data_IF_577234664836
#
_entry.id   IF_577234664836
#
_cell.length_a   1.000
_cell.length_b   1.000
_cell.length_c   1.000
_cell.angle_alpha   90.00
_cell.angle_beta   90.00
_cell.angle_gamma   90.00
#
_symmetry.space_group_name_H-M   'P 1'
#
loop_
_entity.id
_entity.type
_entity.pdbx_description
1 polymer ?
#
# COMPACT_ATOMS: atom_id res chain seq x y z
N UNK A 1 -14.31 -6.36 -15.73
CA UNK A 1 -13.76 -6.06 -14.47
C UNK A 1 -11.98 -6.41 -14.95
N UNK A 2 -11.11 -5.71 -14.27
CA UNK A 2 -9.80 -5.57 -14.86
C UNK A 2 -9.75 -6.02 -13.34
N UNK A 3 -8.66 -7.44 -13.33
CA UNK A 3 -7.61 -7.87 -12.09
C UNK A 3 -6.22 -7.38 -11.95
N UNK A 4 -6.21 -6.45 -11.52
CA UNK A 4 -4.83 -5.43 -11.73
C UNK A 4 -4.41 -5.79 -9.77
N UNK A 5 -3.24 -5.40 -9.57
CA UNK A 5 -2.78 -5.44 -7.85
C UNK A 5 -2.03 -4.14 -8.12
N UNK A 6 -2.89 -3.10 -7.64
CA UNK A 6 -1.97 -2.27 -6.87
C UNK A 6 -1.00 -2.18 -6.02
N UNK A 7 0.51 -1.68 -6.17
CA UNK A 7 1.33 -1.35 -5.04
C UNK A 7 1.14 0.14 -4.65
N UNK A 8 1.06 0.23 -3.75
CA UNK A 8 1.20 1.56 -2.86
C UNK A 8 2.92 2.26 -2.33
N UNK A 9 3.07 2.98 -2.37
CA UNK A 9 4.35 3.68 -1.99
C UNK A 9 4.53 4.56 -1.28
N UNK A 10 4.87 5.24 0.01
CA UNK A 10 4.76 6.25 0.41
C UNK A 10 6.13 6.50 1.06
N UNK A 11 6.40 7.50 1.45
CA UNK A 11 7.97 7.97 1.95
C UNK A 11 6.93 9.85 2.52
N UNK A 12 7.45 9.87 3.82
CA UNK A 12 6.89 10.92 4.58
C UNK A 12 8.55 11.96 5.10
N UNK A 13 7.82 13.25 4.69
CA UNK A 13 9.27 13.75 5.49
C UNK A 13 9.86 13.35 7.07
N UNK A 14 9.17 12.96 7.50
CA UNK A 14 9.35 12.19 8.68
C UNK A 14 10.39 11.13 8.17
N UNK A 15 10.75 10.54 7.24
CA UNK A 15 11.52 9.23 7.02
C UNK A 15 12.66 10.07 6.36
N UNK A 16 12.88 11.39 6.54
CA UNK A 16 13.66 11.83 6.31
C UNK A 16 15.13 13.19 6.56
N UNK A 17 15.89 12.55 6.19
CA UNK A 17 17.05 13.47 7.38
C UNK A 17 16.86 15.09 6.89
N UNK A 18 16.80 15.84 7.27
CA UNK A 18 16.24 17.39 7.31
C UNK A 18 17.76 17.98 6.93
N UNK A 19 19.16 17.73 7.16
CA UNK A 19 19.93 18.32 7.12
C UNK A 19 20.58 17.43 6.16
N UNK A 20 20.10 16.66 5.43
CA UNK A 20 21.17 15.97 4.50
C UNK A 20 20.29 15.47 3.53
N UNK A 21 18.82 15.48 3.70
CA UNK A 21 17.88 14.85 2.50
C UNK A 21 17.80 13.27 2.35
N UNK A 22 18.72 12.66 3.46
CA UNK A 22 18.88 11.25 3.03
C UNK A 22 17.89 10.78 3.56
N UNK A 23 16.99 9.76 3.21
CA UNK A 23 16.35 8.60 4.02
C UNK A 23 17.19 8.02 5.65
N UNK A 24 15.91 8.25 6.38
CA UNK A 24 16.83 7.67 7.25
C UNK A 24 16.89 6.12 8.00
N UNK A 25 16.65 5.14 7.19
CA UNK A 25 15.95 4.03 7.50
C UNK A 25 16.16 3.80 5.81
N UNK A 26 16.93 2.98 4.88
CA UNK A 26 17.07 2.96 3.85
C UNK A 26 16.25 2.44 3.37
N UNK A 27 15.63 0.89 4.21
CA UNK A 27 14.87 0.61 4.05
C UNK A 27 13.29 1.13 3.86
N UNK A 28 12.60 1.78 3.74
CA UNK A 28 11.93 2.95 3.62
C UNK A 28 11.82 4.03 2.58
N UNK A 29 12.86 3.67 1.95
CA UNK A 29 13.12 4.93 0.62
C UNK A 29 12.11 3.80 -0.61
N UNK A 30 11.56 4.69 -1.08
CA UNK A 30 10.44 4.45 -2.48
C UNK A 30 11.26 3.37 -3.16
N UNK A 31 12.63 3.38 -3.61
CA UNK A 31 13.34 2.57 -4.20
C UNK A 31 13.04 0.73 -3.38
N UNK A 32 13.07 1.09 -2.31
CA UNK A 32 13.48 -0.08 -1.37
C UNK A 32 11.89 -0.84 -0.74
N UNK A 33 11.24 0.16 -0.91
CA UNK A 33 10.24 -0.73 -0.89
C UNK A 33 9.09 -1.15 -1.98
N UNK A 34 9.43 -0.60 -3.21
CA UNK A 34 9.36 -1.08 -4.43
C UNK A 34 9.85 -2.97 -4.49
N UNK A 35 11.09 -2.46 -4.73
CA UNK A 35 11.92 -3.63 -4.95
C UNK A 35 11.60 -5.03 -3.65
N UNK A 36 11.30 -4.77 -2.73
CA UNK A 36 10.34 -5.54 -1.21
C UNK A 36 9.21 -6.26 -2.15
N UNK A 37 8.21 -5.50 -2.08
CA UNK A 37 6.94 -5.64 -2.94
C UNK A 37 6.84 -6.28 -3.82
N UNK A 38 7.46 -6.22 -4.83
CA UNK A 38 7.82 -6.54 -6.15
C UNK A 38 8.32 -8.57 -5.92
N UNK A 39 9.18 -8.44 -4.91
CA UNK A 39 10.14 -9.83 -4.49
C UNK A 39 8.59 -10.61 -4.15
N UNK A 40 8.30 -9.70 -3.56
CA UNK A 40 6.72 -10.95 -2.17
C UNK A 40 5.94 -11.28 -3.26
N UNK A 41 5.74 -10.30 -4.46
CA UNK A 41 4.57 -10.77 -5.39
C UNK A 41 5.04 -11.65 -6.36
N UNK A 42 6.62 -11.80 -6.71
CA UNK A 42 6.83 -12.67 -7.90
C UNK A 42 6.79 -14.22 -6.98
N UNK A 43 6.80 -13.93 -5.70
CA UNK A 43 6.74 -15.57 -4.65
C UNK A 43 6.01 -15.63 -4.43
N UNK A 44 4.37 -15.14 -4.60
CA UNK A 44 3.24 -15.85 -4.45
C UNK A 44 2.50 -16.06 -5.15
N UNK A 45 1.70 -17.49 -5.50
CA UNK A 45 1.16 -17.87 -6.19
C UNK A 45 -0.29 -16.99 -6.40
N UNK A 46 -0.78 -17.29 -7.81
CA UNK A 46 -2.17 -16.76 -7.84
C UNK A 46 -1.64 -15.28 -8.08
N UNK A 47 -1.20 -14.18 -8.04
CA UNK A 47 -0.89 -13.29 -7.86
C UNK A 47 0.78 -12.59 -8.74
N UNK A 48 1.57 -13.67 -8.56
CA UNK A 48 2.59 -13.31 -9.22
C UNK A 48 2.27 -13.03 -10.94
N UNK A 49 1.66 -13.34 -11.52
CA UNK A 49 1.42 -13.54 -13.31
C UNK A 49 0.11 -11.98 -13.00
N UNK A 50 -0.27 -11.35 -11.96
CA UNK A 50 -1.52 -10.32 -12.14
C UNK A 50 -0.53 -9.08 -12.95
N UNK A 51 -1.05 -8.07 -13.31
CA UNK A 51 -0.35 -6.95 -13.61
C UNK A 51 -0.49 -5.83 -12.25
N UNK A 52 0.54 -5.01 -12.55
CA UNK A 52 0.83 -4.23 -11.25
C UNK A 52 0.52 -2.74 -11.65
N UNK A 53 0.16 -2.18 -10.73
CA UNK A 53 0.42 -0.88 -11.06
C UNK A 53 0.07 -0.17 -9.86
N UNK A 54 1.32 0.99 -9.95
CA UNK A 54 1.98 1.56 -8.81
C UNK A 54 1.61 3.27 -8.81
N UNK A 55 1.12 3.33 -7.61
CA UNK A 55 0.55 4.74 -7.00
C UNK A 55 1.60 4.94 -6.00
N UNK A 56 2.17 6.05 -5.84
CA UNK A 56 3.49 6.51 -5.10
C UNK A 56 3.38 7.97 -4.45
N UNK A 57 3.56 8.52 -3.22
CA UNK A 57 2.95 9.28 -2.59
C UNK A 57 4.28 10.10 -2.10
N UNK A 58 5.29 10.71 -2.50
CA UNK A 58 6.23 10.51 -1.71
C UNK A 58 6.62 12.41 -0.96
N UNK A 59 6.85 12.38 -0.14
CA UNK A 59 6.73 13.47 0.95
C UNK A 59 5.21 14.03 1.51
N UNK A 60 4.46 13.02 1.71
CA UNK A 60 3.21 12.90 2.28
C UNK A 60 2.91 12.71 3.43
N UNK A 61 2.52 12.95 4.96
CA UNK A 61 2.51 12.48 5.80
C UNK A 61 1.49 11.00 5.85
N UNK A 62 1.46 10.28 6.78
CA UNK A 62 0.63 9.46 6.94
C UNK A 62 -0.27 9.29 8.15
N UNK A 63 -0.69 10.49 8.65
CA UNK A 63 -1.38 10.93 9.30
C UNK A 63 -2.72 11.36 8.72
N UNK A 64 -3.03 11.40 7.61
CA UNK A 64 -4.31 11.50 7.06
C UNK A 64 -4.09 11.15 5.71
N UNK A 65 -5.10 11.39 5.04
CA UNK A 65 -5.25 10.59 3.67
C UNK A 65 -5.62 11.36 2.60
N UNK A 66 -5.34 12.64 2.52
CA UNK A 66 -5.06 13.20 1.83
C UNK A 66 -3.51 13.79 0.93
N UNK A 67 -3.52 12.52 0.03
CA UNK A 67 -2.54 12.22 -0.56
C UNK A 67 -2.95 12.09 -2.15
N UNK A 68 -2.42 12.24 -3.03
CA UNK A 68 -3.45 12.10 -4.59
C UNK A 68 -2.98 10.92 -5.13
N UNK A 69 -1.94 10.36 -4.89
CA UNK A 69 -1.90 9.15 -5.66
C UNK A 69 -2.75 8.36 -4.57
N UNK A 70 -2.40 8.35 -3.36
CA UNK A 70 -3.70 7.58 -2.84
C UNK A 70 -5.01 7.63 -2.97
N UNK A 71 -5.44 8.68 -3.10
CA UNK A 71 -6.71 9.13 -3.49
C UNK A 71 -7.14 8.02 -5.02
N UNK A 72 -6.23 8.56 -5.34
CA UNK A 72 -6.33 8.18 -6.91
C UNK A 72 -6.32 6.88 -7.28
N UNK A 73 -5.98 5.89 -6.27
CA UNK A 73 -5.92 4.78 -6.11
C UNK A 73 -7.23 4.18 -5.71
N UNK A 74 -7.24 4.71 -4.61
CA UNK A 74 -9.06 4.67 -4.09
C UNK A 74 -10.20 4.18 -5.05
N UNK A 75 -10.00 6.11 -6.05
CA UNK A 75 -11.01 5.77 -6.87
C UNK A 75 -11.02 4.27 -8.40
N UNK A 76 -9.31 3.93 -8.22
CA UNK A 76 -9.46 3.24 -9.28
C UNK A 76 -10.26 1.50 -8.02
N UNK A 77 -9.96 1.56 -7.48
CA UNK A 77 -10.59 0.76 -6.63
C UNK A 77 -11.88 0.66 -6.98
N UNK A 78 -12.92 1.70 -6.41
CA UNK A 78 -14.27 1.78 -6.72
C UNK A 78 -14.68 1.59 -8.10
N UNK A 79 -13.72 1.84 -9.04
CA UNK A 79 -13.77 1.18 -10.44
C UNK A 79 -14.00 0.17 -10.51
N UNK A 80 -13.41 -0.61 -9.68
CA UNK A 80 -13.53 -2.36 -10.04
C UNK A 80 -12.26 -2.55 -10.74
N UNK A 81 -10.95 -1.17 -10.99
CA UNK A 81 -9.98 -1.66 -11.43
C UNK A 81 -9.07 -2.37 -10.96
N UNK A 82 -9.10 -2.53 -9.72
CA UNK A 82 -8.13 -3.08 -8.81
C UNK A 82 -8.15 -4.32 -8.24
N UNK A 83 -8.03 -5.23 -7.84
CA UNK A 83 -8.55 -6.49 -7.04
C UNK A 83 -7.96 -6.30 -5.71
N UNK A 84 -6.52 -5.96 -5.67
CA UNK A 84 -5.79 -6.37 -4.29
C UNK A 84 -4.56 -4.68 -3.82
N UNK A 85 -4.72 -4.56 -2.80
CA UNK A 85 -3.38 -3.66 -2.62
C UNK A 85 -2.57 -4.46 -1.47
N UNK A 86 -1.29 -3.67 -2.14
CA UNK A 86 0.26 -4.47 -1.45
C UNK A 86 0.84 -3.23 -0.73
N UNK A 87 1.19 -3.43 0.63
CA UNK A 87 2.16 -2.17 0.87
C UNK A 87 3.20 -3.10 1.63
N UNK A 88 4.63 -2.50 1.87
CA UNK A 88 5.42 -2.64 2.91
C UNK A 88 4.99 -2.88 4.12
N UNK A 89 4.45 -2.09 4.58
CA UNK A 89 3.70 -2.19 6.27
C UNK A 89 2.15 -1.46 6.24
N UNK A 90 1.96 -1.28 7.14
CA UNK A 90 0.30 -0.20 7.30
C UNK A 90 1.08 0.86 7.93
N UNK A 91 2.18 1.16 8.33
CA UNK A 91 2.41 2.66 8.34
C UNK A 91 2.17 3.03 6.92
N UNK A 92 2.83 2.70 5.76
CA UNK A 92 2.82 3.44 4.65
C UNK A 92 1.21 3.63 4.11
N UNK A 93 0.57 2.46 4.71
CA UNK A 93 -0.81 2.77 3.90
C UNK A 93 -1.49 3.61 4.52
N UNK A 94 -1.08 3.80 6.46
CA UNK A 94 -1.19 5.01 7.36
C UNK A 94 -1.38 4.90 8.39
N UNK A 95 -1.50 6.18 9.18
CA UNK A 95 -0.86 5.74 10.65
C UNK A 95 -2.08 6.34 11.92
N UNK A 96 -3.37 7.31 10.84
CA UNK A 96 -4.45 7.02 11.99
C UNK A 96 -5.19 5.50 12.12
N UNK A 97 -5.42 5.09 12.86
CA UNK A 97 -6.13 4.14 13.52
C UNK A 97 -7.13 3.70 13.02
N UNK A 98 -8.14 4.50 13.53
CA UNK A 98 -9.62 4.80 12.99
C UNK A 98 -9.66 4.63 11.35
N UNK A 99 -9.27 5.29 10.82
CA UNK A 99 -9.39 5.22 9.66
C UNK A 99 -8.55 4.11 8.65
N UNK A 100 -7.41 3.38 9.16
CA UNK A 100 -6.73 2.28 8.90
C UNK A 100 -7.79 1.22 9.21
N UNK A 101 -8.71 1.21 10.29
CA UNK A 101 -9.36 0.28 10.30
C UNK A 101 -10.93 0.49 9.51
N UNK A 102 -11.23 1.39 8.96
CA UNK A 102 -11.94 1.93 8.40
C UNK A 102 -12.30 1.10 7.18
N UNK A 103 -10.75 1.13 6.31
CA UNK A 103 -10.39 1.04 4.91
C UNK A 103 -10.71 -0.58 5.44
N UNK A 104 -9.72 -1.49 5.79
CA UNK A 104 -9.59 -2.71 6.04
C UNK A 104 -10.99 -3.70 6.91
N UNK A 105 -11.53 -3.17 7.32
CA UNK A 105 -12.58 -3.80 7.72
C UNK A 105 -13.83 -3.52 6.98
N UNK A 106 -14.12 -2.57 6.41
CA UNK A 106 -15.44 -1.90 5.98
C UNK A 106 -15.05 -2.03 4.48
N UNK A 107 -14.73 -0.72 4.01
CA UNK A 107 -14.23 0.03 2.64
C UNK A 107 -13.54 -1.39 1.71
N UNK A 108 -12.68 -2.09 2.18
CA UNK A 108 -12.27 -3.00 1.39
C UNK A 108 -13.03 -3.94 0.83
N UNK A 109 -13.40 -4.74 2.07
CA UNK A 109 -14.02 -6.19 2.38
C UNK A 109 -15.97 -5.95 1.20
N UNK A 110 -15.83 -4.59 1.28
CA UNK A 110 -17.23 -4.25 0.55
C UNK A 110 -17.05 -3.74 -1.22
N UNK A 111 -15.88 -3.50 -1.38
CA UNK A 111 -15.25 -3.05 -2.47
C UNK A 111 -14.83 -4.55 -3.03
N UNK A 112 -15.12 -5.68 -2.72
CA UNK A 112 -13.77 -7.06 -2.79
C UNK A 112 -12.79 -7.13 -3.23
N UNK A 113 -12.04 -5.83 -2.58
CA UNK A 113 -10.53 -5.54 -2.33
C UNK A 113 -9.63 -6.20 -1.34
N UNK A 114 -8.79 -7.52 -1.45
CA UNK A 114 -7.43 -7.71 -1.15
C UNK A 114 -6.44 -7.06 -0.47
N UNK A 115 -6.33 -6.62 0.88
CA UNK A 115 -5.67 -5.88 1.25
C UNK A 115 -3.91 -6.77 1.55
N UNK A 116 -2.58 -6.55 1.32
CA UNK A 116 -2.02 -7.19 1.97
C UNK A 116 -0.64 -6.04 2.49
N UNK A 117 -0.48 -6.60 3.76
CA UNK A 117 0.68 -5.45 4.46
C UNK A 117 1.85 -6.86 4.71
N UNK A 118 2.81 -6.63 4.21
CA UNK A 118 4.21 -7.34 3.89
C UNK A 118 4.74 -7.46 5.32
N UNK A 119 5.37 -6.74 6.09
CA UNK A 119 5.97 -7.04 6.68
C UNK A 119 5.22 -7.10 8.61
N UNK A 120 4.01 -6.86 8.27
CA UNK A 120 3.02 -7.24 9.27
C UNK A 120 2.59 -8.47 9.29
N UNK A 121 2.88 -8.96 8.23
CA UNK A 121 2.33 -10.50 8.15
C UNK A 121 0.79 -10.59 7.72
N UNK A 122 0.18 -9.56 7.11
CA UNK A 122 -1.07 -9.60 7.26
C UNK A 122 -1.98 -9.41 5.54
N UNK A 123 -2.81 -10.26 5.89
CA UNK A 123 -3.48 -10.40 4.59
C UNK A 123 -4.70 -10.87 4.89
N UNK A 124 -5.54 -10.12 4.21
CA UNK A 124 -7.03 -10.12 4.46
C UNK A 124 -7.68 -11.98 3.90
N UNK A 125 -7.41 -11.56 3.12
CA UNK A 125 -7.53 -13.33 2.01
C UNK A 125 -7.82 -14.49 3.13
N UNK A 126 -6.56 -14.14 3.90
CA UNK A 126 -6.67 -15.44 4.76
C UNK A 126 -7.03 -14.92 6.25
N UNK A 127 -6.48 -13.75 6.34
CA UNK A 127 -7.30 -13.48 7.65
C UNK A 127 -8.55 -13.48 8.25
N UNK A 128 -8.47 -14.29 9.29
CA UNK A 128 -9.63 -14.54 9.87
C UNK A 128 -10.33 -14.12 10.94
N UNK A 129 -11.17 -12.80 10.82
CA UNK A 129 -11.25 -11.28 11.39
C UNK A 129 -11.68 -11.06 12.75
#
# INVERSE_FOLDING_TARGET
>A
MKNQIAIYLRLSLEDVDKRTNAVKDDSNSIASQRLLINRHLDQTPMLCNLPRIEFCDDGFSGTNFDRPDFQRMIECAKRGEISCIVVKDLSRFGRDYLEVGDYLEHIFPFLGIRFKSINDHYDSATHEG
#
